data_IF_803875409706
#
_entry.id   IF_803875409706
#
_cell.length_a   1.000
_cell.length_b   1.000
_cell.length_c   1.000
_cell.angle_alpha   90.00
_cell.angle_beta   90.00
_cell.angle_gamma   90.00
#
_symmetry.space_group_name_H-M   'P 1'
#
loop_
_entity.id
_entity.type
_entity.pdbx_description
1 polymer ?
#
# COMPACT_ATOMS: atom_id res chain seq x y z
N UNK A 1 -19.00 -16.07 8.58
CA UNK A 1 -19.20 -14.78 8.68
C UNK A 1 -18.34 -13.74 7.15
N UNK A 2 -19.17 -12.82 6.55
CA UNK A 2 -18.41 -12.34 5.89
C UNK A 2 -18.37 -10.86 6.37
N UNK A 3 -17.27 -10.36 7.18
CA UNK A 3 -16.88 -10.00 7.88
C UNK A 3 -16.41 -8.79 6.66
N UNK A 4 -16.78 -7.53 6.53
CA UNK A 4 -16.54 -6.29 5.41
C UNK A 4 -15.21 -6.44 5.64
N UNK A 5 -13.84 -6.73 4.44
CA UNK A 5 -12.91 -6.40 4.81
C UNK A 5 -12.26 -5.18 5.21
N UNK A 6 -13.31 -4.13 4.80
CA UNK A 6 -13.30 -2.64 4.65
C UNK A 6 -13.40 -2.30 6.26
N UNK A 7 -14.50 -2.86 6.86
CA UNK A 7 -14.02 -2.63 8.39
C UNK A 7 -13.05 -3.28 9.11
N UNK A 8 -12.79 -4.16 8.93
CA UNK A 8 -11.26 -4.91 9.68
C UNK A 8 -9.92 -4.24 9.00
N UNK A 9 -10.14 -3.54 7.89
CA UNK A 9 -9.02 -2.41 7.01
C UNK A 9 -8.71 -1.60 7.82
N UNK A 10 -10.06 -1.20 8.24
CA UNK A 10 -9.93 0.00 8.52
C UNK A 10 -9.66 0.15 10.15
N UNK A 11 -9.87 -0.84 10.97
CA UNK A 11 -9.80 -0.89 12.57
C UNK A 11 -8.56 -1.12 12.51
N UNK A 12 -7.57 -2.09 11.88
CA UNK A 12 -6.24 -2.37 11.43
C UNK A 12 -5.29 -1.18 11.17
N UNK A 13 -5.72 -0.15 10.42
CA UNK A 13 -5.25 1.13 10.38
C UNK A 13 -4.93 1.95 11.29
N UNK A 14 -6.45 2.26 12.14
CA UNK A 14 -6.44 3.06 13.29
C UNK A 14 -5.18 2.49 14.46
N UNK A 15 -5.51 0.94 14.45
CA UNK A 15 -4.85 0.35 15.60
C UNK A 15 -2.76 0.43 15.50
N UNK A 16 -2.52 0.92 13.98
CA UNK A 16 -1.03 0.42 13.53
C UNK A 16 -0.92 2.07 13.54
N UNK A 17 -1.12 3.28 13.57
CA UNK A 17 -1.68 4.41 13.82
C UNK A 17 -1.00 4.73 15.51
N UNK A 18 -2.07 4.04 16.17
CA UNK A 18 -1.77 3.53 17.57
C UNK A 18 -0.22 3.55 17.82
N UNK A 19 -0.11 1.94 17.48
CA UNK A 19 1.11 1.54 17.79
C UNK A 19 2.42 2.38 17.30
N UNK A 20 2.33 3.28 15.69
CA UNK A 20 3.47 3.59 15.26
C UNK A 20 3.71 4.95 16.77
N UNK A 21 2.50 5.88 17.35
CA UNK A 21 2.89 6.52 18.54
C UNK A 21 3.53 5.85 19.22
N UNK A 22 3.01 4.67 19.97
CA UNK A 22 3.49 3.98 21.31
C UNK A 22 4.85 3.48 20.58
N UNK A 23 5.88 3.60 19.68
CA UNK A 23 6.95 3.54 19.10
C UNK A 23 7.24 1.83 17.97
N UNK A 24 5.97 1.64 17.68
CA UNK A 24 6.10 0.83 16.72
C UNK A 24 6.37 1.20 15.22
N UNK A 25 7.62 1.47 14.71
CA UNK A 25 8.31 2.35 13.72
C UNK A 25 8.74 1.36 12.41
N UNK A 26 8.33 0.09 12.24
CA UNK A 26 8.79 -0.86 11.25
C UNK A 26 7.14 -1.52 10.85
N UNK A 27 7.32 -2.29 9.66
CA UNK A 27 6.17 -3.06 9.41
C UNK A 27 6.34 -4.30 9.86
N UNK A 28 7.57 -5.11 10.39
CA UNK A 28 8.20 -6.31 11.16
C UNK A 28 7.32 -6.37 12.74
N UNK A 29 7.16 -4.85 13.14
CA UNK A 29 6.82 -4.83 14.44
C UNK A 29 6.05 -4.40 14.64
N UNK A 30 4.99 -3.83 13.32
CA UNK A 30 3.27 -3.22 13.69
C UNK A 30 2.38 -4.27 13.89
N UNK A 31 2.63 -5.26 12.95
CA UNK A 31 1.46 -6.27 12.92
C UNK A 31 1.85 -7.58 13.61
N UNK A 32 0.82 -7.81 14.53
CA UNK A 32 0.53 -9.19 15.03
C UNK A 32 0.08 -10.15 15.14
N UNK A 33 0.09 -11.69 15.19
CA UNK A 33 -1.43 -12.59 15.06
C UNK A 33 -1.64 -12.87 13.57
N UNK A 34 -2.92 -12.82 13.62
CA UNK A 34 -3.54 -12.94 11.72
C UNK A 34 -3.39 -11.85 11.53
N UNK A 35 -3.02 -10.78 11.54
CA UNK A 35 -3.29 -9.58 11.22
C UNK A 35 -2.55 -9.51 9.89
N UNK A 36 -1.34 -9.60 9.32
CA UNK A 36 -0.38 -9.85 8.03
C UNK A 36 -1.12 -11.30 6.96
N UNK A 37 -1.70 -12.07 7.69
CA UNK A 37 -2.56 -12.89 6.97
C UNK A 37 -3.56 -12.16 6.73
N UNK A 38 -4.35 -11.56 6.99
CA UNK A 38 -5.54 -10.62 6.90
C UNK A 38 -5.23 -9.31 5.81
N UNK A 39 -4.44 -8.94 5.72
CA UNK A 39 -3.73 -8.14 4.85
C UNK A 39 -3.61 -8.37 3.66
N UNK A 40 -2.63 -9.73 3.79
CA UNK A 40 -2.51 -10.60 2.52
C UNK A 40 -3.67 -11.04 1.94
N UNK A 41 -4.13 -11.29 2.45
CA UNK A 41 -5.76 -12.07 1.92
C UNK A 41 -6.50 -10.93 1.32
N UNK A 42 -6.57 -9.60 1.01
CA UNK A 42 -6.63 -8.27 0.15
C UNK A 42 -5.71 -7.91 -0.42
N UNK A 43 -4.82 -8.41 -0.62
CA UNK A 43 -3.28 -8.10 -1.63
C UNK A 43 -3.10 -6.77 -0.69
N UNK A 44 -2.42 -6.91 0.19
CA UNK A 44 -1.99 -5.42 0.87
C UNK A 44 -0.92 -6.23 1.95
N UNK A 45 0.58 -5.46 1.77
CA UNK A 45 1.39 -6.43 2.35
C UNK A 45 1.79 -5.28 3.71
N UNK A 46 2.08 -5.55 4.80
CA UNK A 46 2.29 -4.95 6.15
C UNK A 46 3.43 -3.79 5.91
N UNK A 47 3.86 -3.89 4.74
CA UNK A 47 4.97 -2.83 4.43
C UNK A 47 4.09 -1.04 3.60
N UNK A 48 2.65 -1.81 2.92
CA UNK A 48 1.74 -0.66 2.33
C UNK A 48 1.00 -0.38 3.46
N UNK A 49 0.28 -0.89 4.45
CA UNK A 49 -0.22 -0.52 5.59
C UNK A 49 0.76 0.41 6.63
N UNK A 50 1.79 -0.06 6.80
CA UNK A 50 2.78 0.73 7.03
C UNK A 50 3.14 1.69 7.42
N UNK A 51 3.38 1.66 5.74
CA UNK A 51 3.87 3.37 4.83
C UNK A 51 2.63 4.46 5.43
N UNK A 52 0.95 3.77 5.06
CA UNK A 52 -0.27 4.94 5.49
C UNK A 52 -0.05 4.96 6.93
N UNK A 53 0.47 4.14 7.74
CA UNK A 53 0.18 4.48 9.00
C UNK A 53 1.72 6.07 9.28
N UNK A 54 2.45 5.57 8.73
CA UNK A 54 3.81 6.20 9.18
C UNK A 54 3.54 7.98 8.78
N UNK A 55 2.97 7.91 7.40
CA UNK A 55 2.85 9.13 6.63
C UNK A 55 1.77 9.87 7.53
N UNK A 56 0.21 9.11 7.94
CA UNK A 56 -0.37 9.33 8.64
C UNK A 56 0.22 9.91 10.27
N UNK A 57 0.99 9.44 10.60
CA UNK A 57 1.16 10.06 11.99
C UNK A 57 2.51 11.19 11.93
N UNK A 58 2.92 10.75 10.90
CA UNK A 58 4.57 11.92 10.84
C UNK A 58 4.17 13.36 9.94
N UNK A 59 2.72 13.30 8.94
CA UNK A 59 2.81 14.13 8.20
C UNK A 59 1.35 14.90 8.08
N UNK A 60 0.05 13.91 8.74
CA UNK A 60 -0.99 14.36 8.72
C UNK A 60 -1.51 14.09 7.28
N UNK A 61 -0.99 13.76 6.47
CA UNK A 61 -1.44 14.18 4.93
C UNK A 61 -2.34 12.77 4.29
N UNK A 62 -2.28 11.82 5.01
CA UNK A 62 -3.01 10.86 4.80
C UNK A 62 -4.84 11.21 5.08
N UNK A 63 -5.63 10.84 3.87
CA UNK A 63 -7.15 10.60 4.82
C UNK A 63 -7.36 9.17 4.46
N UNK A 64 -7.91 8.46 5.64
CA UNK A 64 -8.04 7.32 5.75
C UNK A 64 -8.98 6.92 4.48
N UNK A 65 -10.08 7.53 4.14
CA UNK A 65 -11.00 6.82 3.01
C UNK A 65 -10.68 7.17 1.50
N UNK A 66 -9.30 8.05 1.22
CA UNK A 66 -8.47 7.78 0.20
C UNK A 66 -7.63 6.36 -0.01
N UNK A 67 -6.92 6.30 1.21
CA UNK A 67 -6.31 4.83 1.56
C UNK A 67 -7.32 3.59 1.38
N UNK A 68 -8.56 3.84 1.97
CA UNK A 68 -9.41 2.68 1.62
C UNK A 68 -9.94 2.22 0.06
N UNK A 69 -10.39 3.43 -0.90
CA UNK A 69 -10.15 3.93 -2.16
C UNK A 69 -9.16 3.11 -2.43
N UNK A 70 -8.10 3.54 -2.43
CA UNK A 70 -7.02 2.79 -3.30
C UNK A 70 -6.53 1.33 -3.04
N UNK A 71 -7.16 0.66 -1.47
CA UNK A 71 -7.26 -0.45 -1.66
C UNK A 71 -8.48 -1.29 -1.74
N UNK A 72 -9.82 -0.62 -2.34
CA UNK A 72 -10.47 -1.63 -3.08
C UNK A 72 -10.01 -1.54 -4.34
N UNK A 73 -9.33 -0.51 -5.03
CA UNK A 73 -9.08 -0.93 -6.61
C UNK A 73 -7.83 -2.09 -6.68
N UNK A 74 -7.14 -2.26 -5.87
CA UNK A 74 -6.00 -2.96 -5.71
C UNK A 74 -6.40 -4.02 -5.58
N UNK A 75 -7.07 -4.55 -4.10
CA UNK A 75 -8.29 -5.11 -4.10
C UNK A 75 -9.04 -6.06 -5.56
N UNK A 76 -9.78 -5.45 -5.81
CA UNK A 76 -10.80 -6.19 -7.21
C UNK A 76 -9.37 -6.58 -8.08
N UNK A 77 -8.10 -5.51 -8.16
CA UNK A 77 -7.00 -6.43 -9.59
C UNK A 77 -6.44 -7.30 -8.68
N UNK A 78 -6.18 -7.20 -7.34
CA UNK A 78 -5.81 -8.26 -6.73
C UNK A 78 -7.26 -10.02 -7.10
N UNK A 79 -8.06 -9.75 -7.37
CA UNK A 79 -8.97 -11.07 -7.22
C UNK A 79 -9.25 -11.21 -8.27
N UNK A 80 -9.31 -10.28 -9.31
CA UNK A 80 -10.26 -10.63 -10.86
C UNK A 80 -8.79 -10.71 -11.94
N UNK A 81 -8.03 -9.86 -11.70
CA UNK A 81 -6.50 -9.69 -12.92
C UNK A 81 -5.48 -10.92 -12.13
N UNK A 82 -5.15 -10.95 -11.25
CA UNK A 82 -3.92 -12.22 -10.65
C UNK A 82 -3.96 -13.42 -9.72
N UNK A 83 -5.97 -13.21 -9.81
CA UNK A 83 -6.13 -14.62 -9.15
C UNK A 83 -6.15 -14.89 -7.78
N UNK A 84 -6.13 -13.75 -6.79
CA UNK A 84 -5.36 -13.68 -6.05
C UNK A 84 -4.13 -14.29 -5.44
N UNK A 85 -3.10 -14.08 -6.84
CA UNK A 85 -1.51 -14.28 -6.75
C UNK A 85 -0.83 -13.27 -6.29
N UNK A 86 0.69 -13.33 -5.23
CA UNK A 86 1.43 -12.29 -4.99
C UNK A 86 2.11 -12.14 -6.00
N UNK A 87 2.52 -10.67 -5.97
CA UNK A 87 3.46 -9.91 -7.14
C UNK A 87 4.34 -11.69 -7.25
N UNK A 88 4.85 -11.25 -9.02
CA UNK A 88 6.00 -12.60 -8.90
C UNK A 88 7.63 -11.89 -8.51
N UNK A 89 7.77 -10.55 -8.54
CA UNK A 89 8.80 -10.16 -7.59
C UNK A 89 8.41 -8.59 -7.38
N UNK A 90 9.17 -8.02 -6.84
CA UNK A 90 9.30 -6.63 -6.50
C UNK A 90 9.95 -6.04 -7.90
N UNK A 91 9.59 -4.89 -7.95
CA UNK A 91 10.42 -4.01 -8.69
C UNK A 91 11.36 -3.36 -8.38
N UNK A 92 12.59 -2.75 -8.67
CA UNK A 92 13.87 -2.18 -7.94
C UNK A 92 13.82 -0.47 -8.36
N UNK A 93 14.26 0.66 -7.47
CA UNK A 93 14.50 1.30 -7.76
C UNK A 93 14.84 2.37 -9.29
N UNK A 94 15.40 1.57 -9.58
CA UNK A 94 15.80 1.79 -10.82
C UNK A 94 14.94 1.53 -12.08
N UNK A 95 13.90 0.90 -12.25
CA UNK A 95 13.23 0.70 -13.19
C UNK A 95 12.06 1.42 -13.30
N UNK A 96 11.88 2.70 -11.95
CA UNK A 96 11.13 3.31 -12.51
C UNK A 96 11.50 4.71 -13.27
N UNK A 97 10.59 5.56 -14.01
CA UNK A 97 11.20 6.57 -14.63
C UNK A 97 11.94 7.70 -14.00
N UNK A 98 12.33 8.24 -14.43
CA UNK A 98 13.24 9.66 -13.75
C UNK A 98 12.17 10.47 -13.23
N UNK A 99 12.45 11.25 -12.30
CA UNK A 99 11.55 12.69 -12.13
C UNK A 99 11.49 13.90 -12.93
N UNK A 100 12.53 13.67 -13.42
CA UNK A 100 12.58 14.48 -14.71
C UNK A 100 12.03 14.17 -16.41
N UNK A 101 11.40 12.89 -16.21
CA UNK A 101 11.64 12.13 -17.69
C UNK A 101 9.41 12.87 -18.01
N UNK A 102 9.25 12.98 -18.93
CA UNK A 102 7.77 13.45 -19.51
C UNK A 102 7.35 12.73 -20.53
N UNK A 103 5.79 12.59 -20.28
CA UNK A 103 5.39 12.14 -21.34
C UNK A 103 4.45 13.46 -21.79
N UNK A 104 4.08 13.76 -22.80
CA UNK A 104 2.48 14.65 -23.66
C UNK A 104 3.26 15.98 -22.75
N UNK A 105 3.99 16.88 -22.11
CA UNK A 105 4.38 18.03 -21.55
C UNK A 105 4.05 17.70 -19.99
N UNK A 106 4.06 16.48 -19.46
CA UNK A 106 3.83 16.29 -17.98
C UNK A 106 4.58 15.48 -17.69
N UNK A 107 5.58 16.53 -16.61
CA UNK A 107 7.11 15.92 -15.98
C UNK A 107 6.38 15.33 -15.06
N UNK A 108 6.81 13.82 -15.01
CA UNK A 108 6.71 12.82 -13.41
C UNK A 108 6.00 12.20 -13.86
N UNK A 109 5.01 12.26 -15.03
CA UNK A 109 3.80 11.47 -15.20
C UNK A 109 4.49 9.84 -15.58
N UNK A 110 5.22 9.45 -16.36
CA UNK A 110 5.50 8.65 -16.87
C UNK A 110 5.87 7.46 -15.29
N UNK A 111 6.21 8.12 -14.46
CA UNK A 111 7.00 7.81 -12.80
C UNK A 111 5.94 7.56 -12.44
N UNK A 112 5.03 7.85 -12.64
CA UNK A 112 3.38 7.31 -11.74
C UNK A 112 2.79 6.74 -12.54
N UNK A 113 2.92 6.65 -13.67
CA UNK A 113 2.10 5.30 -14.03
C UNK A 113 3.34 4.11 -14.10
N UNK A 114 4.12 4.24 -14.22
CA UNK A 114 4.68 2.92 -13.35
C UNK A 114 4.89 2.41 -11.94
N UNK A 115 4.25 3.46 -11.14
CA UNK A 115 4.24 3.63 -9.86
C UNK A 115 2.64 2.60 -9.49
N UNK A 116 1.57 3.45 -10.60
CA UNK A 116 0.57 2.88 -10.40
C UNK A 116 0.39 1.37 -10.88
N UNK A 117 0.91 0.68 -11.93
CA UNK A 117 0.92 -0.66 -12.08
C UNK A 117 1.88 -1.27 -10.97
N UNK A 118 2.55 -0.56 -10.74
CA UNK A 118 3.12 -1.35 -9.45
C UNK A 118 2.60 -1.60 -8.43
N UNK A 119 1.62 -0.75 -7.71
CA UNK A 119 0.68 -0.96 -6.79
C UNK A 119 -0.41 -1.71 -6.80
N UNK A 120 -0.46 -1.92 -8.20
CA UNK A 120 -1.58 -2.84 -8.80
C UNK A 120 -1.51 -4.11 -8.46
N UNK A 121 0.00 -4.47 -9.24
CA UNK A 121 0.43 -5.82 -8.74
C UNK A 121 1.02 -6.09 -7.69
N UNK A 122 1.06 -5.02 -6.42
CA UNK A 122 1.41 -5.22 -5.52
C UNK A 122 3.53 -5.93 -5.48
N UNK A 123 3.61 -5.30 -6.22
CA UNK A 123 5.45 -4.93 -6.71
C UNK A 123 5.91 -3.59 -6.39
N UNK A 124 5.71 -2.84 -5.66
CA UNK A 124 6.18 -1.61 -5.13
C UNK A 124 7.71 -2.06 -4.39
N UNK A 125 8.66 -1.54 -4.47
CA UNK A 125 10.10 -1.92 -3.62
C UNK A 125 9.51 -1.23 -2.01
N UNK A 126 10.23 -1.15 -0.90
CA UNK A 126 9.77 -0.95 0.68
C UNK A 126 9.96 0.24 0.50
N UNK A 127 10.71 1.05 -0.13
CA UNK A 127 11.10 2.56 -0.34
C UNK A 127 10.47 3.45 -1.18
N UNK A 128 9.54 2.67 -1.83
CA UNK A 128 8.57 3.26 -2.75
C UNK A 128 7.30 3.51 -2.01
N UNK A 129 6.22 4.19 -1.60
CA UNK A 129 4.95 4.18 -1.22
C UNK A 129 4.46 4.92 -2.32
N UNK A 130 2.93 4.57 -3.01
CA UNK A 130 1.96 5.20 -3.78
C UNK A 130 1.22 6.19 -3.31
N UNK A 131 1.69 7.25 -3.58
CA UNK A 131 1.12 8.64 -3.20
C UNK A 131 1.70 10.21 -4.38
#
# INVERSE_FOLDING_TARGET
>A
MNTDWKTQFRDLFYKGVERYQEGRRSPETMFEGDEPAFLESIGCSTQEMFDFCDDYVRWGDVIYEHVEEIQAVRFDYFANDLNRQPAARRLEMHEFPAKTDEIAGIAWLPRLIVKARAKLEGALPADLMYG
#
